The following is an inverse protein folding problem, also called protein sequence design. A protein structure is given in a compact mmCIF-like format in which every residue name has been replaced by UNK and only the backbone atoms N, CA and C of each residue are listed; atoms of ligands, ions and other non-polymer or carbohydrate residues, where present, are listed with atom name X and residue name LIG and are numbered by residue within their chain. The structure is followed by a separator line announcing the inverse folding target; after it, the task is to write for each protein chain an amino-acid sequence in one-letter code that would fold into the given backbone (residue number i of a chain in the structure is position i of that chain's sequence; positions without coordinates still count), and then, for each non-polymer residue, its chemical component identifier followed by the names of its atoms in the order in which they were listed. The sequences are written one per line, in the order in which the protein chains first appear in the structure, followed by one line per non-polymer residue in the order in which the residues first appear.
data_IF_735254288662
#
_entry.id   IF_735254288662
#
_cell.length_a   1.000
_cell.length_b   1.000
_cell.length_c   1.000
_cell.angle_alpha   90.00
_cell.angle_beta   90.00
_cell.angle_gamma   90.00
#
_symmetry.space_group_name_H-M   'P 1'
#
loop_
_entity.id
_entity.type
_entity.pdbx_description
1 polymer ?
#
# COMPACT_ATOMS: atom_id res chain seq x y z
N UNK A 1 -3.13 -68.07 -63.73
CA UNK A 1 -2.32 -67.31 -63.77
C UNK A 1 -3.32 -66.25 -62.66
N UNK A 2 -2.71 -66.01 -61.45
CA UNK A 2 -2.98 -65.46 -60.55
C UNK A 2 -2.21 -63.76 -60.11
N UNK A 3 -2.42 -62.68 -60.79
CA UNK A 3 -1.12 -61.52 -60.01
C UNK A 3 -1.29 -60.58 -58.98
N UNK A 4 -0.41 -61.17 -58.21
CA UNK A 4 -0.60 -60.34 -56.52
C UNK A 4 -0.37 -58.99 -56.83
N UNK A 5 -1.42 -58.12 -56.68
CA UNK A 5 -1.10 -56.68 -56.37
C UNK A 5 -0.99 -56.58 -55.24
N UNK A 6 0.99 -55.77 -54.92
CA UNK A 6 1.06 -54.99 -53.44
C UNK A 6 0.48 -53.85 -53.02
N UNK A 7 -0.22 -53.77 -52.52
CA UNK A 7 -0.49 -52.68 -51.50
C UNK A 7 0.37 -51.70 -50.79
N UNK A 8 0.87 -50.64 -51.46
CA UNK A 8 2.32 -49.74 -50.60
C UNK A 8 1.49 -49.01 -49.67
N UNK A 9 1.57 -49.06 -48.38
CA UNK A 9 0.76 -48.23 -47.52
C UNK A 9 2.28 -47.17 -47.07
N UNK A 10 1.70 -46.24 -47.93
CA UNK A 10 2.09 -45.18 -47.51
C UNK A 10 1.49 -44.35 -46.12
N UNK A 11 2.49 -44.33 -45.08
CA UNK A 11 2.46 -43.85 -43.74
C UNK A 11 2.40 -42.65 -43.80
N UNK A 12 1.85 -41.71 -43.79
CA UNK A 12 1.89 -39.97 -43.97
C UNK A 12 2.05 -39.83 -42.16
N UNK A 13 3.47 -39.50 -42.10
CA UNK A 13 3.20 -38.92 -40.61
C UNK A 13 3.19 -37.62 -40.41
N UNK A 14 2.07 -37.14 -40.18
CA UNK A 14 1.30 -35.41 -39.75
C UNK A 14 2.34 -35.30 -38.80
N UNK A 15 3.65 -34.15 -39.01
CA UNK A 15 3.67 -33.15 -37.91
C UNK A 15 3.07 -32.15 -37.55
N UNK A 16 2.31 -32.19 -36.62
CA UNK A 16 1.82 -31.10 -35.56
C UNK A 16 3.21 -30.16 -35.62
N UNK A 17 3.69 -29.01 -35.88
CA UNK A 17 3.91 -28.15 -35.45
C UNK A 17 2.73 -27.11 -34.64
N UNK A 18 3.67 -27.05 -33.23
CA UNK A 18 3.32 -26.47 -32.29
C UNK A 18 3.89 -25.26 -32.84
N UNK A 19 2.52 -24.45 -33.30
CA UNK A 19 3.37 -22.86 -33.88
C UNK A 19 3.02 -22.55 -31.93
N UNK A 20 3.79 -22.26 -31.32
CA UNK A 20 4.17 -21.58 -29.76
C UNK A 20 3.59 -20.20 -30.62
N UNK A 21 2.41 -19.79 -30.41
CA UNK A 21 2.06 -18.55 -30.33
C UNK A 21 2.97 -17.43 -29.36
N UNK A 22 4.55 -17.15 -29.50
CA UNK A 22 4.91 -16.05 -28.95
C UNK A 22 3.40 -14.96 -28.79
N UNK A 23 2.85 -14.17 -27.89
CA UNK A 23 2.40 -13.05 -28.25
C UNK A 23 3.19 -12.27 -27.53
N UNK A 24 3.78 -11.39 -28.47
CA UNK A 24 4.57 -10.25 -28.40
C UNK A 24 3.75 -9.33 -27.66
N UNK A 25 3.71 -9.44 -26.20
CA UNK A 25 2.98 -8.28 -25.51
C UNK A 25 4.24 -7.44 -25.99
N UNK A 26 3.34 -6.29 -26.73
CA UNK A 26 4.22 -5.06 -26.46
C UNK A 26 4.24 -4.18 -25.21
N UNK A 27 5.81 -4.60 -24.98
CA UNK A 27 6.29 -4.39 -23.68
C UNK A 27 6.50 -2.48 -23.65
N UNK A 28 5.84 -2.16 -22.46
CA UNK A 28 6.08 -0.32 -22.31
C UNK A 28 7.10 -0.26 -22.51
N UNK A 29 7.94 0.85 -23.32
CA UNK A 29 9.16 0.65 -24.01
C UNK A 29 9.48 2.68 -23.91
N UNK A 30 10.71 2.72 -23.11
CA UNK A 30 11.46 4.46 -23.06
C UNK A 30 12.12 3.93 -21.44
N UNK A 31 12.36 5.35 -21.12
CA UNK A 31 12.61 5.56 -19.65
C UNK A 31 11.64 5.11 -18.57
N UNK A 32 12.01 4.88 -17.44
CA UNK A 32 11.06 4.89 -16.57
C UNK A 32 11.12 6.18 -15.67
N UNK A 33 9.57 6.44 -15.39
CA UNK A 33 9.75 7.69 -14.38
C UNK A 33 9.24 7.17 -13.19
N UNK A 34 10.31 7.03 -12.52
CA UNK A 34 10.20 6.74 -11.04
C UNK A 34 9.89 7.85 -10.22
N UNK A 35 8.66 7.38 -9.48
CA UNK A 35 8.13 7.88 -8.80
C UNK A 35 7.92 7.46 -6.94
N UNK A 36 8.36 8.66 -6.23
CA UNK A 36 8.49 8.28 -4.84
C UNK A 36 7.62 9.34 -3.99
N UNK A 37 7.76 9.01 -2.47
CA UNK A 37 7.06 9.78 -1.71
C UNK A 37 8.25 10.46 -1.14
N UNK A 38 7.84 11.42 -0.63
CA UNK A 38 8.46 12.50 0.97
C UNK A 38 9.36 11.47 1.99
N UNK A 39 10.21 11.99 2.00
CA UNK A 39 11.37 11.25 3.49
C UNK A 39 10.05 11.07 4.83
N UNK A 40 9.26 11.67 5.40
CA UNK A 40 8.24 11.73 6.39
C UNK A 40 7.53 10.09 6.27
N UNK A 41 7.41 9.90 4.85
CA UNK A 41 6.11 8.96 4.58
C UNK A 41 6.17 7.67 4.93
N UNK A 42 5.43 7.31 5.94
CA UNK A 42 5.27 5.63 6.43
C UNK A 42 5.28 4.45 5.39
N UNK A 43 4.55 5.14 3.85
CA UNK A 43 4.52 4.52 2.60
C UNK A 43 5.88 4.16 2.18
N UNK A 44 6.49 5.13 2.29
CA UNK A 44 8.24 4.99 1.34
C UNK A 44 9.18 4.11 2.30
N UNK A 45 9.22 4.30 3.70
CA UNK A 45 9.76 3.35 4.63
C UNK A 45 9.69 1.54 4.76
N UNK A 46 7.99 1.66 4.80
CA UNK A 46 7.83 0.18 4.26
C UNK A 46 8.26 0.07 3.21
N UNK A 47 7.55 0.67 2.28
CA UNK A 47 7.84 0.28 0.97
C UNK A 47 9.74 -0.36 0.50
N UNK A 48 10.70 0.47 0.85
CA UNK A 48 12.25 0.55 0.77
C UNK A 48 12.27 -1.02 1.42
N UNK A 49 11.49 -0.72 3.13
CA UNK A 49 12.59 -2.03 3.86
C UNK A 49 11.57 -3.28 2.99
N UNK A 50 10.27 -3.67 2.85
CA UNK A 50 9.69 -4.61 2.33
C UNK A 50 10.40 -5.12 0.63
N UNK A 51 10.75 -3.97 0.06
CA UNK A 51 11.30 -4.38 -1.13
C UNK A 51 13.17 -4.68 -1.03
N UNK A 52 13.95 -4.53 -0.02
CA UNK A 52 15.08 -4.36 0.61
C UNK A 52 16.12 -3.10 -0.46
N UNK A 53 15.33 -2.38 -0.44
CA UNK A 53 15.96 -1.05 -1.35
C UNK A 53 16.32 -0.18 -0.17
N UNK A 54 16.72 -0.46 0.60
CA UNK A 54 17.94 -0.10 2.02
C UNK A 54 18.83 -1.10 2.16
N UNK A 55 20.05 -0.22 2.59
CA UNK A 55 21.33 -0.74 2.97
C UNK A 55 21.95 -0.49 4.05
N UNK A 56 22.55 -1.46 5.16
CA UNK A 56 23.21 -1.40 6.23
C UNK A 56 24.66 -0.49 5.51
N UNK A 57 24.49 0.82 6.25
CA UNK A 57 25.63 1.56 6.05
C UNK A 57 26.18 1.98 7.59
N UNK A 58 27.88 1.37 7.92
CA UNK A 58 27.74 2.36 9.14
C UNK A 58 27.11 2.11 10.55
N UNK A 59 26.46 1.07 10.38
CA UNK A 59 25.33 0.64 11.68
C UNK A 59 23.68 1.29 11.72
N UNK A 60 23.94 2.12 10.26
CA UNK A 60 22.27 2.34 9.56
C UNK A 60 22.06 2.24 8.51
N UNK A 61 20.11 1.64 8.39
CA UNK A 61 19.90 1.65 7.22
C UNK A 61 19.56 2.75 6.57
N UNK A 62 20.06 2.77 5.16
CA UNK A 62 20.20 3.93 4.39
C UNK A 62 18.91 3.62 2.98
N UNK A 63 18.22 4.49 2.95
CA UNK A 63 17.28 4.37 1.98
C UNK A 63 18.10 4.34 0.10
N UNK A 64 17.83 3.52 -0.57
CA UNK A 64 19.38 3.99 -1.86
C UNK A 64 17.91 3.87 -2.75
N UNK A 65 17.01 4.37 -2.64
CA UNK A 65 15.90 5.61 -3.73
C UNK A 65 16.51 5.99 -4.49
N UNK A 66 16.83 5.90 -6.10
CA UNK A 66 16.91 6.78 -6.82
C UNK A 66 17.19 7.89 -6.73
N UNK A 67 18.16 9.04 -6.76
CA UNK A 67 18.23 10.31 -6.92
C UNK A 67 16.83 11.07 -7.86
N UNK A 68 17.13 10.17 -8.67
CA UNK A 68 16.30 10.45 -9.90
C UNK A 68 14.98 10.37 -9.60
N UNK A 69 14.17 10.12 -8.81
CA UNK A 69 13.22 9.81 -8.35
C UNK A 69 12.08 11.09 -8.25
N UNK A 70 11.21 11.30 -8.97
CA UNK A 70 9.92 12.27 -8.44
C UNK A 70 9.50 12.26 -6.93
N UNK A 71 9.55 13.33 -6.17
CA UNK A 71 8.93 12.76 -5.13
C UNK A 71 7.56 13.64 -4.88
N UNK A 72 6.81 12.85 -3.89
CA UNK A 72 5.10 13.29 -4.02
C UNK A 72 5.04 13.22 -2.48
N UNK A 73 4.18 13.82 -2.15
CA UNK A 73 3.96 14.71 -0.75
C UNK A 73 2.31 13.93 -0.34
N UNK A 74 1.57 13.00 -1.25
CA UNK A 74 0.56 12.36 -0.64
C UNK A 74 0.13 11.01 -1.47
N UNK A 75 -0.65 10.17 -1.02
CA UNK A 75 -1.26 8.88 -1.75
C UNK A 75 -1.92 9.70 -3.36
N UNK A 76 -2.71 10.62 -3.21
CA UNK A 76 -3.48 10.95 -4.23
C UNK A 76 -2.75 11.58 -5.30
N UNK A 77 -1.82 12.47 -4.94
CA UNK A 77 -1.02 13.31 -5.70
C UNK A 77 0.44 12.20 -6.67
N UNK A 78 0.61 10.96 -5.68
CA UNK A 78 1.09 9.53 -6.08
C UNK A 78 0.28 9.13 -7.44
N UNK A 79 -0.68 8.85 -7.11
CA UNK A 79 -1.82 8.27 -8.26
C UNK A 79 -2.19 9.29 -9.38
N UNK A 80 -2.56 10.78 -9.24
CA UNK A 80 -2.31 11.94 -10.23
C UNK A 80 -1.51 11.61 -10.85
N UNK A 81 0.49 11.93 -10.37
CA UNK A 81 1.42 11.65 -11.49
C UNK A 81 1.57 10.49 -12.09
N UNK A 82 1.28 9.15 -11.43
CA UNK A 82 1.48 7.95 -12.32
C UNK A 82 0.36 7.76 -13.29
N UNK A 83 -1.21 8.13 -12.78
CA UNK A 83 -1.62 8.38 -13.98
C UNK A 83 -1.24 9.70 -15.42
N UNK A 84 -0.81 10.00 -14.94
CA UNK A 84 -0.28 11.57 -16.31
C UNK A 84 0.77 10.95 -17.28
N UNK A 85 1.62 9.96 -16.69
CA UNK A 85 2.44 9.75 -17.00
C UNK A 85 2.54 8.18 -17.52
N UNK A 86 2.70 7.41 -18.89
CA UNK A 86 2.65 6.53 -19.40
C UNK A 86 3.77 5.11 -18.77
N UNK A 87 4.83 6.04 -18.75
CA UNK A 87 6.26 5.86 -18.35
C UNK A 87 6.63 5.65 -16.75
N UNK A 88 5.59 5.80 -15.70
CA UNK A 88 5.92 6.33 -14.76
C UNK A 88 5.39 4.54 -13.96
N UNK A 89 6.06 4.68 -12.97
CA UNK A 89 5.81 3.74 -11.69
C UNK A 89 5.93 4.14 -10.30
N UNK A 90 5.21 3.66 -9.50
CA UNK A 90 4.87 4.51 -8.02
C UNK A 90 4.45 3.11 -6.84
N UNK A 91 3.83 3.47 -6.41
CA UNK A 91 3.12 2.48 -4.75
C UNK A 91 2.38 3.89 -3.99
N UNK A 92 1.63 2.83 -3.66
CA UNK A 92 -0.04 3.45 -2.88
C UNK A 92 -0.17 2.53 -1.54
N UNK A 93 -1.20 2.67 -0.54
CA UNK A 93 -1.83 2.10 0.00
C UNK A 93 -2.81 1.41 -0.73
N UNK A 94 -3.44 -0.17 -1.22
CA UNK A 94 -4.16 -0.79 -1.29
C UNK A 94 -5.62 -0.30 -1.76
N UNK A 95 -5.98 -0.02 -0.24
CA UNK A 95 -7.29 0.49 0.24
C UNK A 95 -7.42 1.94 -0.44
N UNK A 96 -6.83 2.24 -1.18
CA UNK A 96 -6.76 3.45 -1.89
C UNK A 96 -6.39 3.73 -3.62
N UNK A 97 -6.26 2.57 -3.72
CA UNK A 97 -6.22 1.73 -5.31
C UNK A 97 -8.06 2.13 -6.05
N UNK A 98 -7.98 3.24 -7.36
CA UNK A 98 -9.03 2.88 -8.05
C UNK A 98 -8.71 2.91 -9.37
N UNK A 99 -9.43 3.10 -10.29
CA UNK A 99 -9.00 2.68 -11.89
C UNK A 99 -8.64 3.76 -12.17
N UNK A 100 -7.80 5.06 -11.71
CA UNK A 100 -7.11 5.86 -12.48
C UNK A 100 -5.86 5.51 -12.69
N UNK A 101 -5.19 4.44 -11.98
CA UNK A 101 -3.94 3.30 -12.03
C UNK A 101 -3.96 2.27 -12.34
N UNK A 102 -2.86 1.26 -12.30
CA UNK A 102 -2.91 -0.17 -12.82
C UNK A 102 -2.33 -0.69 -11.57
N UNK A 103 -2.84 -1.29 -11.03
CA UNK A 103 -1.89 -2.29 -9.89
C UNK A 103 -1.35 -3.57 -10.71
N UNK A 104 0.47 -3.81 -10.42
CA UNK A 104 0.93 -4.61 -11.27
C UNK A 104 1.00 -5.83 -10.40
N UNK A 105 1.16 -6.89 -10.65
CA UNK A 105 0.78 -8.27 -9.97
C UNK A 105 2.82 -7.98 -9.57
N UNK A 106 2.94 -8.86 -8.07
CA UNK A 106 4.38 -8.96 -7.59
C UNK A 106 4.65 -10.49 -7.12
N UNK A 107 5.77 -10.79 -8.00
CA UNK A 107 6.10 -12.65 -8.10
C UNK A 107 5.15 -13.44 -7.87
N UNK A 108 3.81 -12.81 -8.89
CA UNK A 108 2.96 -13.30 -9.75
C UNK A 108 2.20 -13.50 -8.56
N UNK A 109 1.42 -12.60 -7.68
CA UNK A 109 0.60 -12.40 -6.81
C UNK A 109 0.16 -11.35 -6.96
N UNK A 110 -1.11 -10.91 -7.26
CA UNK A 110 -1.55 -9.67 -7.24
C UNK A 110 -1.85 -8.87 -5.62
N UNK A 111 -1.73 -7.45 -5.95
CA UNK A 111 -2.02 -6.90 -4.71
C UNK A 111 -3.57 -6.67 -4.39
N UNK A 112 -3.98 -7.64 -3.41
CA UNK A 112 -5.71 -8.12 -3.29
C UNK A 112 -5.97 -8.08 -1.84
N UNK A 113 -6.81 -7.64 -1.52
CA UNK A 113 -7.42 -7.83 0.25
C UNK A 113 -7.48 -9.23 0.70
N UNK A 114 -7.50 -10.19 -0.24
CA UNK A 114 -7.44 -11.47 0.36
C UNK A 114 -6.27 -12.13 0.15
N UNK A 115 -5.65 -11.60 -0.80
CA UNK A 115 -4.03 -12.09 -0.60
C UNK A 115 -3.17 -11.57 0.03
N UNK A 116 -3.33 -10.09 0.83
CA UNK A 116 -2.84 -9.66 2.06
C UNK A 116 -3.44 -10.77 2.94
N UNK A 117 -4.53 -10.55 3.46
CA UNK A 117 -5.48 -11.14 4.26
C UNK A 117 -4.69 -12.99 4.90
N UNK A 118 -4.67 -13.39 3.75
CA UNK A 118 -3.67 -15.42 3.34
C UNK A 118 -2.52 -14.86 3.23
N UNK A 119 -1.72 -13.76 3.48
CA UNK A 119 0.05 -13.46 3.54
C UNK A 119 0.32 -14.49 1.81
N UNK A 120 -0.76 -14.49 1.30
CA UNK A 120 -0.27 -14.87 -0.30
C UNK A 120 0.54 -13.60 -0.67
N UNK A 121 0.46 -12.53 -0.64
CA UNK A 121 1.16 -11.02 -0.75
C UNK A 121 1.92 -10.50 0.33
N UNK A 122 2.55 -10.45 0.05
CA UNK A 122 3.85 -9.97 1.43
C UNK A 122 4.47 -8.36 1.26
N UNK A 123 3.64 -7.73 0.48
CA UNK A 123 3.78 -5.98 0.67
C UNK A 123 2.69 -5.58 1.55
N UNK A 124 2.98 -5.68 2.32
CA UNK A 124 1.81 -4.70 3.54
C UNK A 124 2.12 -4.52 5.09
N UNK A 125 1.80 -3.56 5.31
CA UNK A 125 2.34 -2.93 6.71
C UNK A 125 0.92 -2.80 7.70
N UNK A 126 0.96 -2.39 8.76
CA UNK A 126 0.43 -1.36 9.87
C UNK A 126 -0.32 -0.22 9.62
N UNK A 127 -1.37 0.03 9.66
CA UNK A 127 -1.69 1.41 9.78
C UNK A 127 -1.51 1.49 11.41
N UNK A 128 -1.05 2.38 12.00
CA UNK A 128 -1.08 2.85 13.17
C UNK A 128 -1.99 4.14 13.96
N UNK A 129 -2.39 3.99 14.74
CA UNK A 129 -2.92 5.42 15.83
C UNK A 129 -1.87 5.25 17.15
N UNK A 130 -1.60 6.57 17.04
CA UNK A 130 -0.41 6.63 18.26
C UNK A 130 -1.30 7.88 19.39
N UNK A 131 -1.14 7.36 20.20
CA UNK A 131 -1.71 8.56 21.30
C UNK A 131 -1.14 8.45 22.28
N UNK A 132 -1.22 9.34 23.31
CA UNK A 132 -0.21 10.01 24.79
C UNK A 132 -0.97 9.50 26.09
N UNK A 133 -0.39 9.53 27.25
CA UNK A 133 -0.81 9.34 28.45
C UNK A 133 -2.22 10.61 28.89
N UNK A 134 -1.71 11.74 27.95
CA UNK A 134 -2.40 12.81 28.21
C UNK A 134 -3.85 13.33 27.20
N UNK A 135 -4.44 11.84 27.06
CA UNK A 135 -5.18 11.83 26.13
C UNK A 135 -6.53 12.65 26.42
N UNK A 136 -7.42 12.95 25.90
CA UNK A 136 -8.78 13.67 26.36
C UNK A 136 -9.78 12.65 26.26
N UNK A 137 -10.90 12.43 26.63
CA UNK A 137 -11.72 11.62 27.07
C UNK A 137 -12.03 11.53 25.50
N UNK A 138 -12.81 12.36 24.94
CA UNK A 138 -12.95 12.38 23.71
C UNK A 138 -12.17 11.46 22.60
N UNK A 139 -10.76 11.45 22.63
CA UNK A 139 -10.08 10.88 22.08
C UNK A 139 -9.63 9.35 22.39
N UNK A 140 -9.99 9.13 23.76
CA UNK A 140 -10.53 7.89 24.26
C UNK A 140 -11.67 6.86 23.88
N UNK A 141 -12.64 7.78 23.72
CA UNK A 141 -13.64 7.15 23.16
C UNK A 141 -13.73 6.93 21.96
N UNK A 142 -13.30 7.69 21.37
CA UNK A 142 -13.15 7.73 19.67
C UNK A 142 -11.83 6.80 19.42
N UNK A 143 -10.88 6.37 19.76
CA UNK A 143 -9.82 5.16 19.91
C UNK A 143 -10.60 3.87 20.28
N UNK A 144 -11.87 3.99 21.35
CA UNK A 144 -12.50 2.53 21.62
C UNK A 144 -13.45 2.27 20.67
N UNK A 145 -14.45 3.36 19.70
CA UNK A 145 -15.05 3.33 18.35
C UNK A 145 -14.44 2.61 17.74
N UNK A 146 -12.79 3.39 17.03
CA UNK A 146 -11.90 2.82 15.64
C UNK A 146 -12.36 1.12 16.60
N UNK A 147 -11.73 0.15 17.31
CA UNK A 147 -11.55 -0.56 17.82
C UNK A 147 -12.48 -1.65 17.85
N UNK A 148 -13.62 -0.86 18.09
CA UNK A 148 -15.30 -1.57 18.03
C UNK A 148 -15.53 -2.62 16.71
N UNK A 149 -16.29 -3.34 17.24
CA UNK A 149 -17.09 -4.16 15.87
C UNK A 149 -17.20 -3.21 15.01
N UNK A 150 -17.64 -2.18 15.45
CA UNK A 150 -18.60 -0.98 14.41
C UNK A 150 -17.81 0.12 13.24
N UNK A 151 -16.66 0.10 13.99
CA UNK A 151 -15.18 1.20 13.53
C UNK A 151 -14.31 -0.18 12.59
N UNK A 152 -14.10 -1.17 13.30
CA UNK A 152 -13.51 -2.37 12.10
C UNK A 152 -14.58 -2.95 11.07
N UNK A 153 -16.06 -2.48 11.05
CA UNK A 153 -16.55 -3.07 10.02
C UNK A 153 -16.25 -1.89 9.14
N UNK A 154 -16.29 -0.31 9.64
CA UNK A 154 -15.43 0.25 9.03
C UNK A 154 -14.40 0.56 8.17
N UNK A 155 -13.55 -0.20 8.43
CA UNK A 155 -12.01 -0.47 8.29
C UNK A 155 -11.85 -1.71 7.11
N UNK A 156 -12.96 -2.83 7.47
CA UNK A 156 -13.27 -4.22 6.47
C UNK A 156 -14.09 -3.10 5.21
N UNK A 157 -15.07 -2.21 5.19
CA UNK A 157 -16.26 -2.07 4.35
C UNK A 157 -15.16 -1.26 3.16
N UNK A 158 -13.82 -0.78 3.53
CA UNK A 158 -13.19 0.25 3.00
C UNK A 158 -12.01 -0.41 2.45
N UNK A 159 -11.74 -1.82 2.03
CA UNK A 159 -10.63 -2.45 1.74
C UNK A 159 -9.50 -2.74 2.85
N UNK A 160 -9.74 -2.52 3.94
CA UNK A 160 -8.62 -2.75 4.57
C UNK A 160 -8.92 -4.04 5.35
N UNK A 161 -7.83 -4.84 5.98
CA UNK A 161 -7.35 -5.59 6.59
C UNK A 161 -7.89 -5.43 8.44
N UNK A 162 -9.27 -5.66 9.04
CA UNK A 162 -9.18 -5.48 10.29
C UNK A 162 -8.32 -6.10 10.84
N UNK A 163 -8.04 -5.84 12.56
CA UNK A 163 -7.40 -6.49 13.45
C UNK A 163 -8.12 -6.86 14.70
N UNK A 164 -9.34 -6.13 14.90
CA UNK A 164 -9.90 -7.02 15.88
C UNK A 164 -10.84 -7.59 15.81
N UNK A 165 -10.86 -8.92 15.44
CA UNK A 165 -12.00 -10.12 14.88
C UNK A 165 -12.98 -10.15 15.82
N UNK A 166 -12.57 -10.03 17.28
CA UNK A 166 -13.29 -10.36 18.26
C UNK A 166 -14.43 -8.99 19.10
N UNK A 167 -13.78 -7.73 18.46
CA UNK A 167 -14.26 -6.99 18.90
C UNK A 167 -15.85 -6.53 19.12
N UNK A 168 -15.80 -6.47 20.54
CA UNK A 168 -17.15 -5.36 20.70
C UNK A 168 -18.12 -5.00 20.05
N UNK A 169 -18.94 -4.51 20.15
CA UNK A 169 -20.04 -3.44 19.66
C UNK A 169 -19.44 -2.06 20.20
N UNK A 170 -19.82 -1.10 19.86
CA UNK A 170 -19.26 0.13 20.50
C UNK A 170 -20.46 0.57 21.38
N UNK A 171 -20.06 1.15 22.79
CA UNK A 171 -20.97 1.38 23.52
C UNK A 171 -20.60 2.94 23.78
N UNK A 172 -21.31 3.84 23.58
CA UNK A 172 -21.22 5.33 23.72
C UNK A 172 -20.92 5.72 25.40
N UNK A 173 -20.12 6.17 25.01
CA UNK A 173 -19.49 6.70 27.15
C UNK A 173 -20.61 7.80 26.90
N UNK A 174 -21.10 8.26 28.64
CA UNK A 174 -21.86 9.16 28.58
C UNK A 174 -21.09 10.30 29.15
N UNK A 175 -21.64 11.46 28.23
CA UNK A 175 -21.43 13.21 28.81
C UNK A 175 -19.96 13.03 28.17
N UNK A 176 -19.10 12.85 26.93
CA UNK A 176 -17.83 12.18 25.70
C UNK A 176 -18.51 13.94 24.94
N UNK A 177 -18.10 14.87 24.98
CA UNK A 177 -17.63 15.93 24.53
C UNK A 177 -16.97 16.90 24.24
N UNK A 178 -16.42 17.17 23.16
CA UNK A 178 -15.60 18.37 22.34
C UNK A 178 -14.75 17.97 21.08
N UNK A 179 -13.45 18.49 20.79
CA UNK A 179 -13.12 18.16 19.61
C UNK A 179 -11.74 17.35 19.79
N UNK A 180 -11.56 16.25 18.89
CA UNK A 180 -10.39 15.58 18.80
C UNK A 180 -9.44 15.77 17.24
N UNK A 181 -8.20 16.09 17.72
CA UNK A 181 -7.74 16.16 16.24
C UNK A 181 -6.48 15.08 15.72
N UNK A 182 -7.07 14.49 14.53
CA UNK A 182 -6.23 13.33 14.56
C UNK A 182 -4.98 13.89 13.18
N UNK A 183 -4.26 13.57 13.31
CA UNK A 183 -2.86 13.95 12.31
C UNK A 183 -2.07 12.80 11.53
N UNK A 184 -1.65 13.15 10.59
CA UNK A 184 -0.49 12.10 10.04
C UNK A 184 -0.83 11.39 8.57
N UNK A 185 -0.45 10.04 8.61
CA UNK A 185 0.05 9.69 7.39
C UNK A 185 -1.62 9.44 6.27
N UNK A 186 -0.90 10.29 5.08
CA UNK A 186 -1.51 10.55 3.80
C UNK A 186 -2.14 9.16 3.40
N UNK A 187 -1.76 8.09 3.52
CA UNK A 187 -2.41 6.84 3.26
C UNK A 187 -3.65 6.18 4.39
N UNK A 188 -3.18 6.59 5.96
CA UNK A 188 -4.66 6.25 6.43
C UNK A 188 -5.67 7.20 6.14
N UNK A 189 -5.35 8.61 5.97
CA UNK A 189 -6.48 9.91 5.94
C UNK A 189 -7.85 8.79 5.52
N UNK A 190 -7.88 8.60 4.49
CA UNK A 190 -9.19 8.27 3.95
C UNK A 190 -10.08 6.86 4.58
N UNK A 191 -9.38 5.83 5.13
CA UNK A 191 -10.10 5.44 6.38
C UNK A 191 -10.64 5.87 8.01
N UNK A 192 -9.01 7.06 8.28
CA UNK A 192 -9.87 7.95 9.41
C UNK A 192 -10.59 9.26 9.10
N UNK A 193 -10.78 9.58 7.96
CA UNK A 193 -12.28 10.29 7.82
C UNK A 193 -13.87 9.22 7.68
N UNK A 194 -13.41 8.09 7.50
CA UNK A 194 -14.96 7.34 7.52
C UNK A 194 -15.10 6.77 8.93
N UNK A 195 -13.93 6.46 9.84
CA UNK A 195 -14.12 6.21 11.37
C UNK A 195 -14.50 7.54 11.57
N UNK A 196 -14.05 8.41 11.79
CA UNK A 196 -14.35 9.42 11.68
C UNK A 196 -16.36 10.56 11.73
N UNK A 197 -16.26 9.91 10.69
CA UNK A 197 -17.73 9.91 10.01
C UNK A 197 -18.87 9.03 10.78
N UNK A 198 -18.52 7.73 10.95
CA UNK A 198 -18.93 7.07 11.82
C UNK A 198 -19.23 7.04 13.22
N UNK A 199 -18.11 7.64 13.83
CA UNK A 199 -18.16 7.96 14.72
C UNK A 199 -19.36 9.04 15.72
N UNK A 200 -19.06 10.40 14.94
CA UNK A 200 -19.71 11.75 14.65
C UNK A 200 -21.25 11.12 14.62
N UNK A 201 -21.35 10.15 13.64
CA UNK A 201 -22.94 9.48 13.83
C UNK A 201 -23.44 8.88 14.89
N UNK A 202 -22.77 8.09 15.96
CA UNK A 202 -23.48 7.59 16.85
C UNK A 202 -22.89 8.82 18.57
N UNK A 203 -22.23 9.45 18.09
CA UNK A 203 -22.10 10.79 18.98
C UNK A 203 -21.32 12.12 18.74
N UNK A 204 -22.86 12.53 18.68
CA UNK A 204 -23.30 13.94 18.21
C UNK A 204 -22.24 15.40 18.86
N UNK A 205 -22.01 15.00 20.11
CA UNK A 205 -21.36 16.21 20.68
C UNK A 205 -20.01 16.26 20.64
N UNK A 206 -19.20 15.30 19.87
CA UNK A 206 -17.72 15.33 19.59
C UNK A 206 -17.56 15.53 17.98
N UNK A 207 -16.30 16.14 17.86
CA UNK A 207 -16.24 16.48 16.22
C UNK A 207 -14.56 15.97 15.85
N UNK A 208 -14.14 15.20 15.33
CA UNK A 208 -13.18 14.91 15.06
C UNK A 208 -12.56 15.31 13.65
N UNK A 209 -11.14 16.23 14.34
CA UNK A 209 -10.58 16.81 12.58
C UNK A 209 -9.86 16.03 12.43
N UNK A 210 -10.17 15.59 10.78
CA UNK A 210 -8.91 14.91 10.41
C UNK A 210 -7.42 15.45 9.43
N UNK A 211 -6.69 15.63 9.97
CA UNK A 211 -5.32 16.56 9.23
C UNK A 211 -4.33 15.35 8.42
N UNK A 212 -4.72 15.68 7.08
CA UNK A 212 -3.53 14.67 6.47
C UNK A 212 -2.02 15.51 6.55
N UNK A 213 -1.10 14.57 6.52
CA UNK A 213 -0.04 14.86 6.18
C UNK A 213 1.38 13.80 6.43
N UNK A 214 2.08 13.65 6.45
CA UNK A 214 3.19 12.19 6.59
C UNK A 214 3.23 11.56 7.92
N UNK A 215 3.55 10.06 8.20
CA UNK A 215 3.82 9.41 9.36
C UNK A 215 4.53 10.21 10.18
N UNK A 216 5.82 10.63 9.99
CA UNK A 216 6.56 11.16 11.08
C UNK A 216 5.94 12.55 11.27
N UNK A 217 5.32 13.36 10.61
CA UNK A 217 4.82 14.67 11.01
C UNK A 217 3.72 14.23 12.19
N UNK A 218 3.04 13.17 12.03
CA UNK A 218 1.61 12.15 12.78
C UNK A 218 2.46 11.97 14.31
N UNK A 219 3.47 11.27 13.73
CA UNK A 219 4.22 11.07 15.28
C UNK A 219 4.52 11.80 16.30
N UNK A 220 5.61 12.45 15.33
CA UNK A 220 5.85 14.05 16.58
C UNK A 220 4.63 15.21 16.92
N UNK A 221 4.00 14.96 15.85
CA UNK A 221 2.37 16.16 16.52
C UNK A 221 1.60 14.97 17.28
N UNK A 222 1.23 13.79 17.49
CA UNK A 222 0.58 13.53 19.08
C UNK A 222 1.96 13.20 20.45
N UNK A 223 3.21 13.38 19.94
CA UNK A 223 4.08 13.17 20.60
C UNK A 223 4.09 14.79 21.83
N UNK A 224 4.29 15.91 20.63
CA UNK A 224 4.62 17.31 20.98
C UNK A 224 2.60 17.42 22.02
N UNK A 225 1.63 16.69 21.80
CA UNK A 225 -0.01 17.16 22.04
C UNK A 225 -0.21 18.24 21.03
N UNK A 226 0.00 18.36 20.03
CA UNK A 226 -0.68 19.46 18.71
C UNK A 226 -1.57 18.80 17.82
N UNK A 227 -1.84 17.41 18.50
CA UNK A 227 -2.78 16.39 18.00
C UNK A 227 -3.20 15.40 19.35
N UNK A 228 -4.54 14.97 19.17
CA UNK A 228 -4.84 13.89 20.15
C UNK A 228 -4.27 12.70 19.79
N UNK A 229 -4.36 12.83 18.12
CA UNK A 229 -4.24 11.26 17.75
C UNK A 229 -3.42 11.75 16.57
N UNK A 230 -1.90 10.42 16.41
CA UNK A 230 -1.26 10.51 15.41
C UNK A 230 -1.54 9.36 14.41
N UNK A 231 -1.06 9.56 13.28
CA UNK A 231 -1.50 8.41 12.27
C UNK A 231 -0.07 8.13 11.35
N UNK A 232 0.16 6.99 11.80
CA UNK A 232 1.26 6.15 10.62
C UNK A 232 1.18 4.91 10.15
N UNK A 233 1.51 4.64 9.09
CA UNK A 233 1.49 3.65 7.74
C UNK A 233 2.57 2.94 7.96
N UNK A 234 3.11 2.42 9.04
CA UNK A 234 4.48 1.75 9.18
C UNK A 234 4.51 1.58 10.77
N UNK A 235 4.99 1.01 11.04
CA UNK A 235 5.64 0.88 12.79
C UNK A 235 6.39 1.72 12.92
N UNK A 236 6.48 2.57 14.46
CA UNK A 236 7.44 3.29 15.22
C UNK A 236 8.93 3.01 14.90
N UNK A 237 9.48 4.18 14.07
CA UNK A 237 11.15 3.62 14.20
C UNK A 237 11.85 4.00 15.71
N UNK A 238 13.15 3.23 16.02
CA UNK A 238 13.30 3.01 17.02
C UNK A 238 13.93 4.51 17.80
N UNK A 239 13.91 5.66 17.38
CA UNK A 239 14.20 6.81 17.77
C UNK A 239 12.77 7.76 18.18
N UNK A 240 11.44 7.08 18.13
CA UNK A 240 10.23 7.13 18.04
C UNK A 240 9.93 6.45 18.90
N UNK A 241 10.24 5.59 19.21
CA UNK A 241 9.69 4.82 20.85
C UNK A 241 9.91 5.34 21.81
N UNK A 242 11.01 6.41 22.08
CA UNK A 242 11.12 6.74 23.24
C UNK A 242 9.93 7.94 23.31
N UNK A 243 9.74 8.20 22.52
CA UNK A 243 8.60 9.65 22.87
C UNK A 243 7.39 9.47 23.48
N UNK A 244 7.03 8.17 24.49
CA UNK A 244 5.83 7.90 25.29
C UNK A 244 4.85 7.87 24.85
N UNK A 245 4.58 7.45 23.49
CA UNK A 245 3.23 7.09 22.66
C UNK A 245 3.03 5.72 23.04
N UNK A 246 1.92 5.17 22.39
CA UNK A 246 1.30 3.88 22.73
C UNK A 246 1.26 4.02 21.20
N UNK A 247 1.31 3.27 20.78
CA UNK A 247 0.98 2.34 18.83
C UNK A 247 -0.03 1.41 18.90
N UNK A 248 -1.01 1.58 18.57
CA UNK A 248 -2.48 0.89 18.06
C UNK A 248 -2.73 0.31 16.63
N UNK A 249 -2.68 -0.53 16.27
CA UNK A 249 -2.84 -1.37 14.96
C UNK A 249 -4.25 -1.26 14.85
N UNK A 250 -4.52 -0.45 13.92
CA UNK A 250 -5.83 -0.13 14.04
C UNK A 250 -6.15 -1.28 12.24
N UNK A 251 -5.95 -1.09 11.15
CA UNK A 251 -5.77 -2.01 10.20
C UNK A 251 -4.32 -2.75 9.75
N UNK A 252 -4.82 -3.68 8.88
CA UNK A 252 -3.51 -3.89 7.81
C UNK A 252 -3.96 -3.38 6.77
N UNK A 253 -2.65 -3.64 5.77
CA UNK A 253 -2.95 -2.93 4.45
C UNK A 253 -1.98 -2.91 3.59
N UNK A 254 -2.12 -3.58 2.34
CA UNK A 254 -1.13 -3.61 1.20
C UNK A 254 -0.55 -2.58 0.81
N UNK A 255 0.59 -2.95 0.29
CA UNK A 255 1.37 -1.77 -0.68
C UNK A 255 0.75 -2.16 -2.26
N UNK A 256 0.51 -1.84 -3.08
CA UNK A 256 -0.03 -1.52 -4.63
C UNK A 256 1.36 -0.93 -4.88
N UNK A 257 2.09 -1.96 -6.40
CA UNK A 257 2.83 -1.07 -7.06
C UNK A 257 2.13 -0.77 -8.17
N UNK A 258 1.83 0.73 -8.41
CA UNK A 258 1.22 0.95 -9.65
C UNK A 258 1.89 1.51 -10.78
N UNK A 259 1.41 1.34 -12.29
CA UNK A 259 1.73 2.22 -13.33
C UNK A 259 0.84 2.78 -14.01
N UNK A 260 0.86 3.46 -15.25
CA UNK A 260 -0.25 4.35 -15.63
C UNK A 260 -1.11 3.09 -16.52
N UNK A 261 -2.41 3.40 -16.53
CA UNK A 261 -3.42 2.14 -17.13
C UNK A 261 -3.16 2.08 -18.93
N UNK A 262 -2.24 2.81 -19.63
CA UNK A 262 -1.95 2.70 -20.56
C UNK A 262 -0.46 1.90 -20.79
N UNK A 263 0.52 1.26 -19.57
CA UNK A 263 1.51 0.76 -19.35
C UNK A 263 1.14 -0.92 -19.61
N UNK A 264 1.54 -1.40 -20.15
CA UNK A 264 1.61 -2.72 -20.87
C UNK A 264 1.98 -4.04 -19.53
N UNK A 265 2.75 -3.50 -18.83
CA UNK A 265 3.91 -4.05 -17.44
C UNK A 265 2.13 -4.56 -16.83
N UNK A 266 2.37 -5.67 -16.50
CA UNK A 266 0.87 -6.55 -15.64
C UNK A 266 1.94 -6.99 -14.59
N UNK A 267 2.96 -7.25 -14.38
CA UNK A 267 3.75 -7.96 -13.48
C UNK A 267 5.34 -7.61 -13.35
N UNK A 268 5.94 -7.82 -11.97
CA UNK A 268 7.14 -7.56 -12.29
C UNK A 268 7.60 -8.34 -10.90
N UNK A 269 8.43 -8.75 -10.27
CA UNK A 269 9.38 -9.74 -9.47
C UNK A 269 9.86 -8.36 -8.19
N UNK A 270 10.03 -8.87 -7.08
CA UNK A 270 10.61 -8.02 -5.95
C UNK A 270 11.61 -7.52 -6.79
N UNK A 271 12.66 -8.47 -7.09
CA UNK A 271 13.96 -8.02 -7.32
C UNK A 271 13.89 -6.85 -8.46
N UNK A 272 13.16 -6.97 -9.82
CA UNK A 272 12.89 -5.95 -10.87
C UNK A 272 12.40 -4.57 -10.16
N UNK A 273 11.64 -4.50 -9.31
CA UNK A 273 10.99 -3.30 -8.65
C UNK A 273 12.45 -2.96 -7.73
N UNK A 274 13.15 -3.56 -7.06
CA UNK A 274 14.71 -2.92 -6.02
C UNK A 274 15.36 -2.34 -7.59
N UNK A 275 15.39 -3.25 -8.57
CA UNK A 275 16.46 -2.48 -9.40
C UNK A 275 15.75 -0.79 -10.49
N UNK A 276 14.80 -0.96 -10.52
CA UNK A 276 14.17 0.13 -10.81
C UNK A 276 14.09 1.53 -9.96
N UNK A 277 13.59 1.09 -8.79
CA UNK A 277 14.07 2.00 -7.55
C UNK A 277 15.26 2.66 -6.74
N UNK A 278 16.50 1.70 -7.22
CA UNK A 278 17.64 1.69 -7.13
C UNK A 278 18.47 2.69 -8.28
N UNK A 279 17.84 2.22 -9.25
CA UNK A 279 18.39 2.93 -10.42
C UNK A 279 19.05 2.21 -11.19
N UNK A 280 19.16 0.84 -10.73
CA UNK A 280 19.63 -0.21 -12.01
C UNK A 280 19.37 -0.16 -13.18
N UNK A 281 18.18 -0.28 -13.16
CA UNK A 281 17.55 -0.56 -14.45
C UNK A 281 16.61 0.97 -14.57
N UNK A 282 16.60 1.41 -16.06
CA UNK A 282 16.20 2.79 -16.06
C UNK A 282 15.17 2.61 -17.54
N UNK A 283 15.22 1.02 -17.83
CA UNK A 283 14.35 1.69 -18.66
C UNK A 283 13.01 -0.17 -19.24
N UNK A 284 12.15 0.25 -19.82
CA UNK A 284 11.13 -0.74 -19.47
C UNK A 284 11.63 -2.08 -20.30
N UNK A 285 12.02 -1.64 -21.47
CA UNK A 285 13.04 -2.89 -22.28
C UNK A 285 13.99 -3.60 -21.40
N UNK A 286 14.56 -3.28 -20.45
CA UNK A 286 15.76 -3.91 -19.27
C UNK A 286 14.98 -4.85 -18.43
N UNK A 287 13.37 -4.77 -18.37
CA UNK A 287 13.00 -5.36 -17.40
C UNK A 287 12.36 -6.44 -18.16
N UNK A 288 12.19 -6.36 -19.57
CA UNK A 288 11.65 -7.69 -19.96
C UNK A 288 12.95 -9.14 -20.62
N UNK A 289 14.03 -8.67 -20.27
CA UNK A 289 15.39 -9.33 -20.32
C UNK A 289 15.62 -10.60 -19.05
#
# INVERSE_FOLDING_TARGET
IIMKKKIATILTAAVIGATAFTTIVSAASGDITVVSREDGSGTRGAFVELFGIEEEKDGEKVDMTTDEASVTNSTSVMMTTVAGDENAIGYISLGSLDDTVKAVKIDGVEAAVDNVSNDSYKIARPFNILTSDKESDAAKDFVNYIMSSDGQKIVEDNGYIKEAADAKAYEAADGVSGKVVVAGSSSVTPVMEKLAEGYEAVNKDVTVEVQQSDSTTGVNMAAEGTADIGMASRDLKDEEKDLGLTATVIARDGIAVIVNKDNDVDELTSDQVKAVYTGETTTWEDLAK
#
